data_IF_733715250644
#
_entry.id   IF_733715250644
#
_cell.length_a   1.000
_cell.length_b   1.000
_cell.length_c   1.000
_cell.angle_alpha   90.00
_cell.angle_beta   90.00
_cell.angle_gamma   90.00
#
_symmetry.space_group_name_H-M   'P 1'
#
loop_
_entity.id
_entity.type
_entity.pdbx_description
1 polymer ?
#
# COMPACT_ATOMS: atom_id res chain seq x y z
N UNK A 1 24.24 9.41 -23.60
CA UNK A 1 24.39 8.13 -23.16
C UNK A 1 23.45 7.60 -22.42
N UNK A 2 22.90 6.47 -22.60
CA UNK A 2 21.72 6.21 -21.56
C UNK A 2 22.32 5.58 -19.98
N UNK A 3 21.85 6.34 -19.19
CA UNK A 3 22.17 5.96 -17.88
C UNK A 3 21.96 4.36 -17.51
N UNK A 4 22.66 4.13 -17.43
CA UNK A 4 22.72 2.35 -16.79
C UNK A 4 21.59 2.01 -15.68
N UNK A 5 20.69 1.55 -15.80
CA UNK A 5 20.07 1.05 -14.85
C UNK A 5 20.39 0.35 -13.71
N UNK A 6 20.07 0.36 -12.82
CA UNK A 6 20.63 -0.25 -12.07
C UNK A 6 19.62 -1.61 -11.79
N UNK A 7 19.53 -2.46 -11.09
CA UNK A 7 18.56 -3.82 -11.51
C UNK A 7 17.69 -3.60 -9.66
N UNK A 8 16.69 -3.94 -9.71
CA UNK A 8 16.32 -3.69 -8.37
C UNK A 8 16.78 -4.85 -7.15
N UNK A 9 17.39 -5.96 -7.62
CA UNK A 9 17.93 -6.56 -7.14
C UNK A 9 19.77 -5.98 -6.40
N UNK A 10 20.54 -4.95 -7.38
CA UNK A 10 21.25 -4.28 -6.62
C UNK A 10 21.06 -3.05 -5.90
N UNK A 11 20.11 -2.75 -6.01
CA UNK A 11 18.96 -1.33 -5.68
C UNK A 11 18.50 -2.38 -4.02
N UNK A 12 17.95 -2.85 -4.21
CA UNK A 12 17.40 -3.19 -2.75
C UNK A 12 17.62 -5.21 -3.19
N UNK A 13 18.99 -5.31 -2.22
CA UNK A 13 19.36 -6.44 -2.24
C UNK A 13 18.31 -7.40 -1.00
N UNK A 14 17.75 -6.78 0.24
CA UNK A 14 17.10 -7.66 1.12
C UNK A 14 15.55 -7.82 0.25
N UNK A 15 15.25 -7.16 -0.69
CA UNK A 15 14.07 -7.84 -1.23
C UNK A 15 13.92 -9.26 -1.61
N UNK A 16 15.25 -9.44 -2.63
CA UNK A 16 15.66 -10.81 -3.00
C UNK A 16 15.98 -11.80 -1.68
N UNK A 17 16.01 -11.99 -0.69
CA UNK A 17 16.34 -12.85 0.56
C UNK A 17 15.46 -14.02 0.61
N UNK A 18 15.51 -15.55 0.48
CA UNK A 18 15.00 -16.32 0.41
C UNK A 18 13.88 -16.49 1.12
N UNK A 19 12.74 -16.91 0.98
CA UNK A 19 12.03 -17.06 1.99
C UNK A 19 11.15 -15.81 2.21
N UNK A 20 11.46 -14.59 1.78
CA UNK A 20 11.16 -12.97 2.44
C UNK A 20 10.04 -12.90 1.41
N UNK A 21 8.53 -12.69 2.03
CA UNK A 21 7.32 -11.90 1.69
C UNK A 21 8.06 -10.36 0.60
N UNK A 22 8.28 -10.14 -0.45
CA UNK A 22 8.77 -9.08 -0.64
C UNK A 22 7.95 -8.78 -2.24
N UNK A 23 6.89 -9.20 -2.94
CA UNK A 23 6.36 -8.51 -3.69
C UNK A 23 4.94 -8.97 -3.68
N UNK A 24 3.62 -7.58 -3.53
CA UNK A 24 2.56 -8.41 -3.85
C UNK A 24 1.78 -7.39 -4.73
N UNK A 25 0.65 -7.97 -5.70
CA UNK A 25 -0.27 -7.20 -6.64
C UNK A 25 -1.31 -7.21 -5.89
N UNK A 26 -2.10 -5.37 -6.12
CA UNK A 26 -3.07 -5.32 -5.85
C UNK A 26 -4.32 -5.03 -6.47
N UNK A 27 -5.08 -5.84 -6.30
CA UNK A 27 -6.11 -5.25 -7.84
C UNK A 27 -6.83 -3.60 -7.78
N UNK A 28 -6.49 -3.20 -8.77
CA UNK A 28 -7.27 -2.12 -9.51
C UNK A 28 -8.52 -2.41 -9.94
N UNK A 29 -9.31 -0.82 -10.56
CA UNK A 29 -10.17 -1.04 -11.56
C UNK A 29 -9.71 0.29 -12.17
N UNK A 30 -8.88 1.17 -11.58
CA UNK A 30 -8.16 2.51 -12.44
C UNK A 30 -6.84 2.75 -11.95
N UNK A 31 -6.12 2.11 -12.22
CA UNK A 31 -4.61 1.74 -12.10
C UNK A 31 -3.61 3.10 -11.21
N UNK A 32 -4.18 4.12 -12.01
CA UNK A 32 -3.94 5.39 -11.84
C UNK A 32 -4.46 5.90 -10.56
N UNK A 33 -5.77 5.76 -10.44
CA UNK A 33 -6.63 6.45 -9.37
C UNK A 33 -5.83 5.57 -8.17
N UNK A 34 -5.63 4.24 -8.26
CA UNK A 34 -4.90 3.73 -6.75
C UNK A 34 -3.62 3.61 -6.72
N UNK A 35 -2.85 4.23 -7.74
CA UNK A 35 -1.60 4.38 -7.52
C UNK A 35 -1.78 6.08 -6.59
N UNK A 36 -1.97 7.08 -7.09
CA UNK A 36 -2.66 8.05 -6.67
C UNK A 36 -2.72 8.26 -5.34
N UNK A 37 -3.62 7.37 -4.64
CA UNK A 37 -4.37 7.21 -3.52
C UNK A 37 -3.23 6.44 -2.61
N UNK A 38 -2.49 5.56 -2.89
CA UNK A 38 -1.63 5.29 -2.21
C UNK A 38 -0.44 5.72 -1.90
N UNK A 39 0.12 7.00 -2.96
CA UNK A 39 1.37 8.21 -2.80
C UNK A 39 0.85 9.15 -1.85
N UNK A 40 -0.71 9.74 -1.67
CA UNK A 40 -0.78 10.34 -1.27
C UNK A 40 -1.09 10.44 0.59
N UNK A 41 -1.72 9.16 0.60
CA UNK A 41 -1.66 8.86 1.91
C UNK A 41 -0.76 8.32 2.78
N UNK A 42 0.07 7.67 2.22
CA UNK A 42 1.08 6.31 2.62
C UNK A 42 2.63 6.73 2.20
N UNK A 43 2.75 7.45 1.05
CA UNK A 43 4.14 8.11 0.60
C UNK A 43 4.64 6.99 -0.12
N UNK A 44 3.69 5.79 -0.75
CA UNK A 44 4.42 5.30 -1.66
C UNK A 44 5.10 5.82 -2.60
N UNK A 45 6.36 5.05 -2.98
CA UNK A 45 6.72 5.57 -4.52
C UNK A 45 6.77 4.89 -6.02
N UNK A 46 5.53 5.54 -6.50
CA UNK A 46 5.55 4.58 -8.36
C UNK A 46 6.23 4.92 -9.30
N UNK A 47 6.42 3.93 -9.77
CA UNK A 47 6.55 3.62 -11.42
C UNK A 47 6.36 3.13 -12.16
N UNK A 48 6.70 3.44 -13.74
CA UNK A 48 5.97 2.89 -14.49
C UNK A 48 6.00 3.68 -15.92
N UNK A 49 5.49 3.32 -16.97
CA UNK A 49 5.35 4.08 -18.23
C UNK A 49 4.06 4.11 -18.88
N UNK A 50 3.64 4.25 -18.08
CA UNK A 50 2.06 4.89 -18.44
C UNK A 50 0.89 4.56 -17.10
N UNK A 51 -0.05 5.37 -17.26
CA UNK A 51 -1.39 5.51 -16.13
C UNK A 51 -2.01 3.72 -16.30
N UNK A 52 -1.81 2.93 -17.14
CA UNK A 52 -2.43 1.76 -16.90
C UNK A 52 -1.61 0.59 -16.49
N UNK A 53 0.30 0.75 -16.42
CA UNK A 53 1.10 -0.10 -15.66
C UNK A 53 2.18 0.56 -14.80
N UNK A 54 1.60 0.92 -13.47
CA UNK A 54 2.06 1.35 -12.64
C UNK A 54 2.35 0.17 -11.68
N UNK A 55 3.74 0.07 -11.03
CA UNK A 55 4.27 -0.79 -9.83
C UNK A 55 5.01 0.37 -8.97
N UNK A 56 5.30 -0.17 -8.04
CA UNK A 56 5.01 0.84 -6.35
C UNK A 56 6.73 0.20 -5.53
N UNK A 57 6.90 1.11 -4.71
CA UNK A 57 7.77 0.52 -3.38
C UNK A 57 6.74 1.03 -2.34
N UNK A 58 7.08 0.32 -1.60
CA UNK A 58 5.82 1.40 0.13
C UNK A 58 7.08 2.13 0.42
N UNK A 59 7.06 3.13 1.38
CA UNK A 59 7.31 3.88 1.77
C UNK A 59 8.98 3.65 2.34
N UNK A 60 9.07 2.66 2.71
CA UNK A 60 10.48 2.60 3.47
C UNK A 60 11.45 1.50 2.61
N UNK A 61 10.90 0.99 0.98
CA UNK A 61 11.23 0.46 0.29
C UNK A 61 11.71 -1.18 0.63
N UNK A 62 10.57 -1.38 1.82
CA UNK A 62 10.75 -3.14 2.16
C UNK A 62 9.94 -3.74 1.13
N UNK A 63 9.08 -3.38 0.92
CA UNK A 63 8.44 -4.13 -0.15
C UNK A 63 7.61 -3.55 -1.39
N UNK A 64 8.00 -4.53 -2.62
CA UNK A 64 7.29 -3.70 -4.02
C UNK A 64 6.23 -4.62 -4.33
N UNK A 65 5.83 -3.66 -5.43
CA UNK A 65 4.81 -4.72 -6.30
C UNK A 65 4.13 -3.66 -7.09
N UNK A 66 2.89 -4.28 -7.68
CA UNK A 66 2.22 -3.40 -9.14
C UNK A 66 0.83 -3.43 -8.48
N UNK A 67 -0.28 -2.64 -9.35
CA UNK A 67 -1.42 -2.57 -9.05
C UNK A 67 -1.56 -3.47 -10.55
N UNK A 68 -2.82 -4.30 -10.16
CA UNK A 68 -3.07 -5.29 -11.81
C UNK A 68 -4.64 -5.00 -11.77
N UNK A 69 -5.21 -5.39 -12.69
CA UNK A 69 -6.44 -5.17 -13.61
C UNK A 69 -7.06 -6.28 -13.70
N UNK A 70 -7.05 -7.41 -13.61
CA UNK A 70 -6.98 -8.82 -13.93
C UNK A 70 -7.07 -9.86 -12.25
N UNK A 71 -7.09 -9.05 -11.31
CA UNK A 71 -7.92 -10.00 -10.24
C UNK A 71 -8.99 -8.74 -9.77
N UNK A 72 -9.77 -9.50 -9.01
CA UNK A 72 -11.23 -9.06 -8.20
C UNK A 72 -10.81 -8.20 -7.36
N UNK A 73 -10.44 -7.10 -6.88
CA UNK A 73 -10.75 -6.30 -5.54
C UNK A 73 -11.12 -7.17 -4.26
N UNK A 74 -10.10 -6.84 -3.64
CA UNK A 74 -10.12 -7.96 -1.88
C UNK A 74 -10.90 -7.37 -1.33
N UNK A 75 -12.20 -7.32 -1.72
CA UNK A 75 -13.23 -6.71 -0.28
C UNK A 75 -13.72 -7.34 0.49
N UNK A 76 -13.51 -8.54 0.93
CA UNK A 76 -13.57 -9.59 1.71
C UNK A 76 -12.85 -10.92 1.80
N UNK A 77 -11.90 -9.69 2.15
CA UNK A 77 -10.32 -10.42 2.40
C UNK A 77 -9.83 -11.86 3.16
N UNK A 78 -9.38 -13.04 2.79
CA UNK A 78 -8.84 -13.82 3.76
C UNK A 78 -7.68 -13.38 4.32
N UNK A 79 -6.71 -12.54 3.85
CA UNK A 79 -5.31 -12.79 3.94
C UNK A 79 -5.79 -10.81 4.12
N UNK A 80 -5.42 -10.13 5.17
CA UNK A 80 -5.88 -9.02 5.37
C UNK A 80 -4.57 -8.26 5.70
N UNK A 81 -3.76 -7.25 4.61
CA UNK A 81 -2.77 -6.54 4.89
C UNK A 81 -2.54 -5.49 5.64
N UNK A 82 -1.65 -4.84 6.84
CA UNK A 82 -1.50 -3.52 7.36
C UNK A 82 -0.52 -3.16 7.10
N UNK A 83 -0.77 -1.42 6.95
CA UNK A 83 0.22 -0.81 6.75
C UNK A 83 0.72 -0.04 8.20
N UNK A 84 1.56 -0.29 8.72
CA UNK A 84 2.39 0.39 9.86
C UNK A 84 2.02 2.21 9.67
N UNK A 85 1.54 3.12 10.35
CA UNK A 85 1.87 4.39 10.42
C UNK A 85 1.90 5.24 11.78
N UNK A 86 2.29 6.38 11.54
CA UNK A 86 2.67 7.31 12.58
C UNK A 86 1.32 8.20 12.34
N UNK A 87 0.55 8.41 13.81
CA UNK A 87 -0.77 9.39 13.67
C UNK A 87 -1.62 8.56 13.26
N UNK A 88 -2.13 7.46 13.68
CA UNK A 88 -2.97 7.01 12.43
C UNK A 88 -4.50 7.63 12.67
N UNK A 89 -4.89 8.71 13.74
CA UNK A 89 -6.44 9.57 13.36
C UNK A 89 -5.65 10.25 12.00
N UNK A 90 -4.89 11.18 11.72
CA UNK A 90 -4.74 11.68 10.92
C UNK A 90 -4.64 11.20 9.64
N UNK A 91 -3.81 9.84 9.58
CA UNK A 91 -3.92 9.00 8.75
C UNK A 91 -5.17 8.32 7.60
N UNK A 92 -6.40 8.31 8.61
CA UNK A 92 -7.52 7.80 8.78
C UNK A 92 -8.50 9.22 8.15
N UNK A 93 -8.35 9.82 8.27
CA UNK A 93 -8.64 11.45 7.66
C UNK A 93 -7.66 11.86 6.28
N UNK A 94 -6.96 10.96 5.81
CA UNK A 94 -6.21 11.37 4.70
C UNK A 94 -6.42 10.17 3.86
N UNK A 95 -6.99 8.93 4.17
CA UNK A 95 -8.21 7.54 4.17
C UNK A 95 -9.11 8.39 2.78
N UNK A 96 -10.20 9.13 4.16
CA UNK A 96 -11.27 9.75 3.40
C UNK A 96 -11.15 10.95 2.52
N UNK A 97 -10.40 11.74 2.68
CA UNK A 97 -10.30 12.84 1.50
C UNK A 97 -9.45 12.70 0.19
N UNK A 98 -8.76 11.11 0.29
CA UNK A 98 -8.21 10.81 -0.82
C UNK A 98 -8.82 9.76 -1.70
N UNK A 99 -10.23 9.62 -1.12
CA UNK A 99 -11.41 8.07 -1.93
C UNK A 99 -10.99 6.77 -1.18
N UNK A 100 -10.70 6.75 -0.40
CA UNK A 100 -11.01 5.91 0.20
C UNK A 100 -11.97 5.96 1.12
N UNK A 101 -12.33 4.69 1.64
CA UNK A 101 -13.25 4.46 3.11
C UNK A 101 -13.56 3.40 3.70
N UNK A 102 -13.86 4.24 5.31
CA UNK A 102 -12.93 3.37 6.42
C UNK A 102 -14.05 2.16 6.75
N UNK A 103 -14.11 1.17 6.64
CA UNK A 103 -14.48 0.16 7.31
C UNK A 103 -14.88 -0.38 8.86
N UNK A 104 -13.19 0.27 9.23
CA UNK A 104 -13.89 -0.19 10.87
C UNK A 104 -13.15 0.99 11.31
N UNK A 105 -13.40 1.83 12.23
CA UNK A 105 -12.61 3.00 12.47
C UNK A 105 -11.84 2.60 13.60
N UNK A 106 -10.40 3.61 14.28
CA UNK A 106 -9.77 3.32 14.84
C UNK A 106 -10.02 2.53 16.36
N UNK A 107 -9.51 1.58 16.43
CA UNK A 107 -10.17 0.90 17.86
C UNK A 107 -8.36 0.07 18.18
N UNK A 108 -8.58 -0.38 19.79
CA UNK A 108 -7.56 -0.86 20.34
C UNK A 108 -7.97 -2.00 20.61
N UNK A 109 -6.68 -2.43 19.84
CA UNK A 109 -5.75 -3.67 19.82
C UNK A 109 -4.88 -4.38 20.97
N UNK A 110 -4.95 -4.43 21.97
CA UNK A 110 -3.88 -4.45 23.35
C UNK A 110 -3.03 -3.14 23.15
N UNK A 111 -2.07 -2.82 22.82
CA UNK A 111 -1.13 -2.05 23.46
C UNK A 111 -0.98 -1.09 21.99
N UNK A 112 -1.58 -1.79 21.07
CA UNK A 112 -1.56 -1.40 19.33
C UNK A 112 -3.32 -0.14 19.07
N UNK A 113 -3.08 0.39 18.45
CA UNK A 113 -4.56 1.44 17.61
C UNK A 113 -4.28 1.16 15.72
N UNK A 114 -5.85 0.04 15.93
CA UNK A 114 -5.81 -0.56 14.18
C UNK A 114 -7.34 0.33 14.03
N UNK A 115 -6.72 0.45 12.10
CA UNK A 115 -8.23 0.60 11.34
C UNK A 115 -8.21 -0.40 9.93
N UNK A 116 -9.39 -0.49 9.82
CA UNK A 116 -9.48 -0.79 8.24
C UNK A 116 -10.06 -0.31 7.27
N UNK A 117 -9.88 -0.28 6.20
CA UNK A 117 -10.69 0.60 5.24
C UNK A 117 -10.57 0.41 3.51
N UNK A 118 -11.16 0.89 2.78
CA UNK A 118 -11.21 0.19 1.57
C UNK A 118 -10.35 1.62 0.64
N UNK A 119 -9.46 0.39 0.07
CA UNK A 119 -8.73 1.42 -1.18
C UNK A 119 -10.11 1.91 -2.43
N UNK A 120 -9.28 3.00 -3.37
CA UNK A 120 -10.21 3.13 -3.98
C UNK A 120 -10.87 2.08 -5.25
N UNK A 121 -10.66 1.24 -5.29
CA UNK A 121 -10.89 -0.41 -6.15
C UNK A 121 -11.30 -1.05 -5.11
N UNK A 122 -11.85 -0.66 -3.84
CA UNK A 122 -12.25 -1.43 -2.85
C UNK A 122 -11.79 -2.46 -1.92
N UNK A 123 -10.57 -2.71 -2.33
CA UNK A 123 -9.63 -3.63 -1.78
C UNK A 123 -9.86 -3.60 -0.21
N UNK A 124 -9.94 -4.11 1.05
CA UNK A 124 -9.39 -4.12 2.61
C UNK A 124 -8.38 -4.32 2.90
N UNK A 125 -7.89 -3.10 3.62
CA UNK A 125 -6.80 -3.34 3.97
C UNK A 125 -6.81 -2.69 5.24
N UNK A 126 -5.63 -2.67 6.44
CA UNK A 126 -5.72 -2.18 7.70
C UNK A 126 -4.50 -1.07 7.71
N UNK A 127 -4.44 -0.56 8.50
CA UNK A 127 -3.54 0.50 9.21
C UNK A 127 -3.23 0.36 10.85
N UNK A 128 -1.97 0.64 11.31
CA UNK A 128 -2.02 0.36 12.92
C UNK A 128 -0.46 0.70 13.33
N UNK A 129 -0.85 1.20 14.24
CA UNK A 129 0.48 2.16 14.96
C UNK A 129 0.35 1.64 16.52
N UNK A 130 1.66 0.91 17.22
CA UNK A 130 2.37 0.93 18.37
C UNK A 130 2.16 2.78 19.30
N UNK A 131 1.94 2.71 20.28
CA UNK A 131 2.00 3.70 21.35
C UNK A 131 0.85 4.80 21.44
N UNK A 132 0.53 5.69 21.75
CA UNK A 132 0.02 7.04 22.39
C UNK A 132 -0.52 7.42 20.56
N UNK A 133 -1.88 7.87 20.67
CA UNK A 133 -2.57 8.27 19.59
C UNK A 133 -3.11 9.33 20.20
#
# INVERSE_FOLDING_TARGET
MATKKKTLKAERPHLFGHGRLSYVQIPAVKVKVSADFYTAVFGWKVRGGGDEHLSFSDATGDMIGAWVTDRTPSREPGILPYIYVHGIDAIVERIKASGGKVVKPVYPEGDLWVATFRDPAGNVMGVWQQGPR
#
